data_IF_361192037084
#
_entry.id   IF_361192037084
#
_cell.length_a   1.000
_cell.length_b   1.000
_cell.length_c   1.000
_cell.angle_alpha   90.00
_cell.angle_beta   90.00
_cell.angle_gamma   90.00
#
_symmetry.space_group_name_H-M   'P 1'
#
loop_
_entity.id
_entity.type
_entity.pdbx_description
1 polymer ?
#
# COMPACT_ATOMS: atom_id res chain seq x y z
N UNK A 1 34.76 -80.25 -66.12
CA UNK A 1 36.54 -80.02 -66.14
C UNK A 1 36.36 -78.78 -65.43
N UNK A 2 37.83 -79.29 -64.15
CA UNK A 2 38.75 -77.65 -63.42
C UNK A 2 37.65 -76.40 -63.04
N UNK A 3 37.79 -76.93 -61.16
CA UNK A 3 38.88 -75.98 -60.66
C UNK A 3 39.50 -74.39 -60.85
N UNK A 4 39.69 -73.67 -60.28
CA UNK A 4 39.69 -73.63 -58.36
C UNK A 4 40.12 -71.75 -58.47
N UNK A 5 40.27 -71.92 -57.35
CA UNK A 5 40.90 -70.43 -56.45
C UNK A 5 39.80 -69.30 -56.49
N UNK A 6 39.33 -68.81 -54.99
CA UNK A 6 39.91 -68.77 -53.68
C UNK A 6 41.03 -67.59 -53.76
N UNK A 7 40.67 -66.52 -53.48
CA UNK A 7 41.80 -65.92 -51.76
C UNK A 7 40.90 -65.02 -51.61
N UNK A 8 41.42 -65.17 -50.00
CA UNK A 8 41.04 -64.71 -48.84
C UNK A 8 41.30 -63.27 -48.56
N UNK A 9 40.43 -62.85 -47.29
CA UNK A 9 40.78 -61.52 -46.52
C UNK A 9 39.58 -60.94 -46.02
N UNK A 10 40.35 -61.87 -43.98
CA UNK A 10 40.65 -61.26 -42.75
C UNK A 10 39.06 -61.06 -42.33
N UNK A 11 39.30 -61.64 -41.46
CA UNK A 11 38.06 -61.24 -40.05
C UNK A 11 38.77 -60.01 -39.54
N UNK A 12 37.76 -59.29 -38.63
CA UNK A 12 38.10 -59.01 -37.29
C UNK A 12 36.90 -59.03 -36.75
N UNK A 13 36.40 -59.44 -35.62
CA UNK A 13 35.00 -59.59 -34.72
C UNK A 13 35.30 -58.17 -33.43
N UNK A 14 34.75 -56.77 -33.06
CA UNK A 14 34.17 -56.54 -31.82
C UNK A 14 32.99 -56.97 -31.81
N UNK A 15 32.31 -57.50 -30.69
CA UNK A 15 30.89 -57.58 -29.76
C UNK A 15 31.37 -56.45 -29.29
N UNK A 16 30.57 -55.27 -29.72
CA UNK A 16 30.03 -54.28 -28.61
C UNK A 16 28.65 -54.82 -27.81
N UNK A 17 29.09 -55.25 -26.62
CA UNK A 17 27.44 -55.92 -25.51
C UNK A 17 27.11 -55.22 -25.36
N UNK A 18 25.86 -55.25 -24.44
CA UNK A 18 24.56 -54.53 -24.10
C UNK A 18 25.22 -53.68 -22.87
N UNK A 19 25.99 -53.27 -22.65
CA UNK A 19 26.73 -52.68 -21.75
C UNK A 19 26.38 -50.76 -21.63
N UNK A 20 26.36 -50.62 -23.10
CA UNK A 20 26.41 -49.22 -23.32
C UNK A 20 24.62 -48.81 -22.90
N UNK A 21 23.55 -49.42 -23.46
CA UNK A 21 22.34 -48.78 -23.04
C UNK A 21 21.97 -48.52 -21.41
N UNK A 22 22.21 -49.86 -20.80
CA UNK A 22 22.51 -49.77 -19.25
C UNK A 22 23.17 -48.48 -18.66
N UNK A 23 24.37 -48.01 -18.93
CA UNK A 23 25.17 -46.68 -18.21
C UNK A 23 24.38 -45.40 -18.91
N UNK A 24 23.60 -45.15 -20.03
CA UNK A 24 23.07 -44.36 -20.29
C UNK A 24 21.95 -43.91 -19.76
N UNK A 25 21.08 -45.11 -19.68
CA UNK A 25 20.16 -45.11 -18.98
C UNK A 25 19.88 -45.21 -17.54
N UNK A 26 21.25 -45.28 -16.86
CA UNK A 26 21.56 -44.97 -15.28
C UNK A 26 21.60 -43.45 -15.27
N UNK A 27 22.69 -42.97 -16.22
CA UNK A 27 22.82 -41.75 -16.26
C UNK A 27 21.49 -40.62 -16.27
N UNK A 28 20.66 -41.06 -16.90
CA UNK A 28 19.25 -40.35 -17.28
C UNK A 28 18.84 -40.16 -15.83
N UNK A 29 18.47 -41.47 -15.53
CA UNK A 29 18.21 -41.73 -14.16
C UNK A 29 18.35 -40.96 -13.04
N UNK A 30 19.86 -40.69 -12.96
CA UNK A 30 20.82 -39.69 -11.92
C UNK A 30 20.39 -38.55 -12.38
N UNK A 31 20.50 -38.01 -13.74
CA UNK A 31 20.41 -37.03 -13.59
C UNK A 31 19.14 -36.07 -13.43
N UNK A 32 17.53 -37.30 -13.50
CA UNK A 32 16.31 -37.17 -13.48
C UNK A 32 16.19 -36.84 -11.90
N UNK A 33 16.73 -37.94 -11.32
CA UNK A 33 17.16 -37.90 -9.98
C UNK A 33 17.05 -36.56 -8.93
N UNK A 34 18.62 -36.41 -9.85
CA UNK A 34 19.38 -35.11 -9.14
C UNK A 34 19.13 -33.73 -9.65
N UNK A 35 18.35 -33.23 -10.73
CA UNK A 35 17.08 -32.78 -11.08
C UNK A 35 16.18 -32.53 -10.27
N UNK A 36 15.15 -33.92 -9.65
CA UNK A 36 14.31 -34.25 -9.25
C UNK A 36 14.54 -33.56 -7.20
N UNK A 37 15.66 -33.98 -6.92
CA UNK A 37 15.99 -33.17 -6.00
C UNK A 37 16.52 -32.28 -5.88
N UNK A 38 17.34 -31.71 -6.62
CA UNK A 38 17.26 -30.14 -6.57
C UNK A 38 15.78 -28.94 -6.79
N UNK A 39 15.07 -29.63 -7.25
CA UNK A 39 13.45 -28.90 -7.14
C UNK A 39 12.79 -29.20 -5.92
N UNK A 40 13.20 -30.56 -5.21
CA UNK A 40 12.27 -31.04 -4.00
C UNK A 40 13.39 -30.59 -2.82
N UNK A 41 14.70 -30.12 -2.96
CA UNK A 41 15.43 -29.68 -1.77
C UNK A 41 15.69 -28.57 -1.94
N UNK A 42 15.86 -28.01 -3.23
CA UNK A 42 16.65 -26.28 -3.28
C UNK A 42 15.25 -25.62 -3.20
N UNK A 43 14.10 -25.79 -3.85
CA UNK A 43 12.73 -25.23 -4.11
C UNK A 43 12.19 -24.46 -2.79
N UNK A 44 12.43 -25.61 -1.69
CA UNK A 44 11.57 -25.07 -0.57
C UNK A 44 12.94 -24.21 0.45
N UNK A 45 14.28 -25.08 0.01
CA UNK A 45 15.36 -24.09 0.57
C UNK A 45 15.70 -22.41 0.36
N UNK A 46 15.04 -22.20 -1.14
CA UNK A 46 15.34 -20.82 -1.37
C UNK A 46 13.89 -20.17 -1.82
N UNK A 47 12.78 -20.64 -1.10
CA UNK A 47 11.48 -20.09 -0.38
C UNK A 47 11.38 -19.98 0.67
N UNK A 48 12.73 -20.15 1.45
CA UNK A 48 12.64 -20.30 3.08
C UNK A 48 13.74 -19.19 3.30
N UNK A 49 13.81 -18.15 2.70
CA UNK A 49 14.83 -17.09 3.37
C UNK A 49 13.43 -15.79 3.19
N UNK A 50 13.22 -15.77 4.25
CA UNK A 50 12.56 -14.94 4.90
C UNK A 50 11.06 -15.50 4.46
N UNK A 51 10.63 -16.05 5.74
CA UNK A 51 9.01 -15.69 6.31
C UNK A 51 8.94 -14.61 6.21
N UNK A 52 8.41 -14.00 5.38
CA UNK A 52 7.94 -12.02 5.65
C UNK A 52 7.05 -12.31 6.60
N UNK A 53 7.57 -12.00 7.91
CA UNK A 53 6.72 -12.06 9.25
C UNK A 53 6.08 -10.48 9.07
N UNK A 54 4.65 -10.13 8.01
CA UNK A 54 4.29 -9.16 8.17
C UNK A 54 3.82 -8.48 9.54
N UNK A 55 4.72 -7.88 10.37
CA UNK A 55 4.21 -7.23 11.29
C UNK A 55 2.49 -6.92 11.33
N UNK A 56 2.07 -6.83 12.21
CA UNK A 56 0.43 -5.90 12.54
C UNK A 56 1.02 -5.03 13.39
N UNK A 57 0.67 -3.89 12.88
CA UNK A 57 0.77 -2.38 13.33
C UNK A 57 0.20 -2.48 14.72
N UNK A 58 0.89 -1.42 15.30
CA UNK A 58 0.13 -1.36 16.66
C UNK A 58 -0.94 -0.51 16.36
N UNK A 59 -2.00 -0.28 17.08
CA UNK A 59 -3.60 0.69 16.52
C UNK A 59 -3.12 2.05 16.88
N UNK A 60 -2.10 2.34 17.75
CA UNK A 60 -1.44 3.79 17.90
C UNK A 60 -0.15 3.92 17.25
N UNK A 61 0.08 4.82 16.57
CA UNK A 61 1.62 5.28 16.43
C UNK A 61 1.76 6.27 17.34
N UNK A 62 2.33 6.62 18.02
CA UNK A 62 2.78 7.83 19.10
C UNK A 62 4.21 8.51 18.06
N UNK A 63 3.72 9.93 18.15
CA UNK A 63 5.05 10.50 17.46
C UNK A 63 5.10 11.61 18.30
N UNK A 64 6.13 12.13 18.47
CA UNK A 64 6.89 13.12 19.52
C UNK A 64 7.61 14.16 18.70
N UNK A 65 7.16 15.22 18.79
CA UNK A 65 8.01 16.76 17.63
C UNK A 65 8.36 17.08 18.88
N UNK A 66 8.39 16.76 20.25
CA UNK A 66 8.90 17.83 21.18
C UNK A 66 9.98 16.94 21.92
N UNK A 67 9.80 15.54 21.36
CA UNK A 67 11.49 15.18 21.60
C UNK A 67 12.47 15.55 20.92
N UNK A 68 13.76 15.94 20.95
CA UNK A 68 14.58 16.16 20.55
C UNK A 68 15.80 14.66 20.88
N UNK A 69 15.70 14.08 19.91
CA UNK A 69 16.58 12.75 19.89
C UNK A 69 15.61 11.76 19.75
N UNK A 70 14.68 11.68 18.75
CA UNK A 70 13.62 10.35 18.52
C UNK A 70 14.56 9.16 17.54
N UNK A 71 14.03 8.50 17.39
CA UNK A 71 15.08 7.39 16.78
C UNK A 71 14.96 7.82 15.23
N UNK A 72 13.97 8.57 14.75
CA UNK A 72 13.92 9.00 13.37
C UNK A 72 13.97 10.57 13.51
N UNK A 73 15.16 11.40 13.52
CA UNK A 73 14.93 12.67 13.79
C UNK A 73 14.32 13.30 12.80
N UNK A 74 13.05 14.14 13.05
CA UNK A 74 12.33 14.95 11.79
C UNK A 74 13.55 15.75 11.00
N UNK A 75 13.43 15.75 9.84
CA UNK A 75 13.75 16.39 8.62
C UNK A 75 13.54 17.60 8.30
N UNK A 76 14.18 18.82 7.98
CA UNK A 76 13.75 19.78 7.82
C UNK A 76 13.89 19.78 6.49
N UNK A 77 12.59 20.35 5.62
CA UNK A 77 12.29 20.06 4.13
C UNK A 77 13.10 21.74 3.71
N UNK A 78 13.60 21.64 2.35
CA UNK A 78 14.25 22.83 1.68
C UNK A 78 13.17 24.19 1.21
N UNK A 79 11.96 24.07 1.88
CA UNK A 79 11.01 24.70 1.57
C UNK A 79 10.40 25.54 3.16
N UNK A 80 11.36 25.53 4.48
CA UNK A 80 11.68 25.85 5.25
C UNK A 80 10.38 26.90 6.69
N UNK A 81 9.74 25.71 6.69
CA UNK A 81 8.50 25.73 7.54
C UNK A 81 7.86 24.66 8.13
N UNK A 82 8.74 23.08 7.95
CA UNK A 82 7.87 22.03 8.51
C UNK A 82 8.88 20.92 8.82
N UNK A 83 8.56 20.64 10.03
CA UNK A 83 8.93 19.34 10.60
C UNK A 83 8.62 18.17 9.76
N UNK A 84 9.44 17.60 9.03
CA UNK A 84 8.32 15.96 8.22
C UNK A 84 9.25 14.63 9.30
N UNK A 85 8.46 13.77 9.38
CA UNK A 85 8.84 12.60 10.16
C UNK A 85 7.90 11.63 9.27
N UNK A 86 8.88 10.40 8.61
CA UNK A 86 8.41 9.24 7.92
C UNK A 86 7.88 8.13 8.58
N UNK A 87 6.80 7.90 8.63
CA UNK A 87 6.56 6.68 9.27
C UNK A 87 5.95 5.12 8.30
N UNK A 88 6.64 4.29 8.41
CA UNK A 88 6.63 2.90 7.50
C UNK A 88 5.74 2.13 8.20
N UNK A 89 4.71 1.88 7.75
CA UNK A 89 3.93 0.25 8.44
C UNK A 89 2.94 -0.24 7.92
N UNK A 90 2.47 -1.55 7.86
CA UNK A 90 1.96 -2.16 7.13
C UNK A 90 0.28 -2.36 7.38
N UNK A 91 -0.71 -2.72 6.56
CA UNK A 91 -2.36 -2.19 7.07
C UNK A 91 -2.79 -3.90 7.33
N UNK A 92 -1.90 -4.86 7.64
CA UNK A 92 -2.30 -6.14 7.68
C UNK A 92 -3.12 -6.41 8.98
N UNK A 93 -3.77 -7.32 8.78
CA UNK A 93 -4.76 -6.98 10.02
C UNK A 93 -5.64 -6.03 11.28
N UNK A 94 -5.30 -4.81 10.25
CA UNK A 94 -6.01 -4.13 11.00
C UNK A 94 -6.41 -3.15 9.51
N UNK A 95 -8.12 -2.46 9.43
CA UNK A 95 -8.84 -1.53 9.03
C UNK A 95 -7.80 0.01 9.25
N UNK A 96 -7.52 -0.14 10.43
CA UNK A 96 -7.08 1.33 10.81
C UNK A 96 -6.23 1.51 11.71
N UNK A 97 -5.35 2.32 11.44
CA UNK A 97 -4.14 3.03 12.47
C UNK A 97 -4.09 4.23 12.38
N UNK A 98 -4.12 4.87 13.97
CA UNK A 98 -4.37 6.13 14.67
C UNK A 98 -3.11 6.93 14.68
N UNK A 99 -2.32 7.68 13.67
CA UNK A 99 -1.27 8.46 14.34
C UNK A 99 -1.39 9.41 15.75
N UNK A 100 -0.97 9.57 16.55
CA UNK A 100 -1.16 9.86 17.69
C UNK A 100 -0.24 10.90 17.97
N UNK A 101 0.25 12.36 17.35
CA UNK A 101 1.35 13.30 17.20
C UNK A 101 1.34 14.15 18.78
N UNK A 102 2.16 13.97 19.37
CA UNK A 102 2.69 15.36 20.02
C UNK A 102 3.27 16.52 20.06
N UNK A 103 2.56 17.89 20.01
CA UNK A 103 3.30 18.59 19.46
C UNK A 103 4.15 19.64 20.45
N UNK A 104 5.36 20.59 20.19
CA UNK A 104 5.95 21.12 21.51
C UNK A 104 5.23 22.61 21.46
N UNK A 105 4.44 22.83 20.55
CA UNK A 105 3.55 24.22 20.77
C UNK A 105 2.35 23.58 19.80
N UNK A 106 1.21 25.12 20.06
CA UNK A 106 0.32 24.82 18.87
C UNK A 106 0.84 25.42 16.58
N UNK A 107 0.01 23.90 15.60
CA UNK A 107 0.48 24.66 15.14
C UNK A 107 -0.27 24.03 14.11
N UNK A 108 0.06 23.60 12.86
CA UNK A 108 -0.68 22.88 11.88
C UNK A 108 -0.56 21.38 10.90
N UNK A 109 -0.42 21.03 12.04
CA UNK A 109 -0.34 18.67 11.73
C UNK A 109 -1.08 18.56 10.55
N UNK A 110 0.12 17.94 9.78
CA UNK A 110 -0.80 17.31 8.33
C UNK A 110 -0.21 15.36 8.15
N UNK A 111 -0.44 14.84 8.01
CA UNK A 111 -0.25 13.51 7.24
C UNK A 111 -0.49 13.80 5.51
N UNK A 112 0.71 13.56 4.75
CA UNK A 112 0.86 13.07 3.60
C UNK A 112 0.96 11.25 3.43
N UNK A 113 0.30 11.10 2.49
CA UNK A 113 0.34 9.42 1.83
C UNK A 113 1.36 9.43 1.00
N UNK A 114 2.52 8.99 1.17
CA UNK A 114 3.75 9.04 0.35
C UNK A 114 3.64 7.96 -0.86
N UNK A 115 3.18 6.76 -0.91
CA UNK A 115 3.06 5.53 -1.33
C UNK A 115 1.69 5.58 -1.74
N UNK A 116 1.16 6.09 -3.43
CA UNK A 116 0.24 5.62 -3.98
C UNK A 116 -0.54 4.33 -4.24
N UNK A 117 0.26 3.79 -3.86
CA UNK A 117 0.09 2.05 -4.07
C UNK A 117 -1.57 1.51 -3.14
N UNK A 118 -1.07 2.08 -2.07
CA UNK A 118 -1.70 1.69 -0.41
C UNK A 118 -2.96 2.61 -0.68
N UNK A 119 -3.95 2.36 -1.25
CA UNK A 119 -5.14 3.07 -1.05
C UNK A 119 -5.79 3.36 0.44
N UNK A 120 -5.71 4.55 0.64
CA UNK A 120 -6.32 4.81 2.05
C UNK A 120 -6.58 6.14 2.62
N UNK A 121 -7.74 6.21 3.38
CA UNK A 121 -8.43 7.36 3.93
C UNK A 121 -7.34 7.80 4.81
N UNK A 122 -7.17 9.05 4.73
CA UNK A 122 -7.09 10.28 6.28
C UNK A 122 -7.66 11.11 6.44
N UNK A 123 -8.02 10.58 7.94
CA UNK A 123 -8.72 11.21 8.58
C UNK A 123 -8.62 11.93 9.64
N UNK A 124 -9.21 13.38 9.81
CA UNK A 124 -8.75 14.19 11.06
C UNK A 124 -9.68 13.82 12.68
N UNK A 125 -9.38 13.66 13.68
CA UNK A 125 -10.26 13.67 14.26
C UNK A 125 -9.87 14.93 15.49
N UNK A 126 -11.39 15.29 16.18
CA UNK A 126 -11.09 16.50 17.01
C UNK A 126 -9.51 16.51 17.68
N UNK A 127 -8.34 17.50 17.70
CA UNK A 127 -7.75 17.18 18.54
C UNK A 127 -7.53 18.21 19.80
N UNK A 128 -7.25 17.35 20.67
CA UNK A 128 -7.12 17.30 22.44
C UNK A 128 -6.02 18.20 22.82
N UNK A 129 -5.79 19.35 23.00
CA UNK A 129 -4.60 20.37 23.52
C UNK A 129 -3.97 20.22 22.83
N UNK A 130 -2.17 19.84 22.80
CA UNK A 130 -1.01 19.70 22.14
C UNK A 130 -1.23 18.14 21.10
N UNK A 131 -1.81 17.40 21.28
CA UNK A 131 -1.82 16.41 20.42
C UNK A 131 -3.08 16.27 19.57
N UNK A 132 -2.22 15.80 18.69
CA UNK A 132 -2.93 16.05 17.02
C UNK A 132 -3.25 14.05 16.71
N UNK A 133 -4.68 14.12 16.21
CA UNK A 133 -5.03 12.41 16.29
C UNK A 133 -5.49 12.31 14.70
N UNK A 134 -5.07 11.58 13.84
CA UNK A 134 -4.83 11.54 12.82
C UNK A 134 -5.23 9.79 12.13
N UNK A 135 -6.24 9.73 12.08
CA UNK A 135 -6.39 8.28 11.36
C UNK A 135 -6.47 7.96 10.07
N UNK A 136 -5.53 6.76 9.91
CA UNK A 136 -4.79 5.84 8.20
C UNK A 136 -6.10 5.21 8.36
N UNK A 137 -7.18 4.94 7.59
CA UNK A 137 -8.12 4.58 7.40
C UNK A 137 -8.18 3.32 5.57
N UNK A 138 -7.74 1.86 5.44
CA UNK A 138 -7.69 1.20 4.38
C UNK A 138 -8.69 1.22 3.64
N UNK A 139 -8.69 2.06 2.64
CA UNK A 139 -9.89 2.93 1.66
C UNK A 139 -9.59 1.16 0.78
N UNK A 140 -9.02 0.21 0.96
CA UNK A 140 -9.28 -1.00 0.18
C UNK A 140 -10.63 -1.92 0.58
N UNK A 141 -11.71 -1.92 0.28
CA UNK A 141 -12.45 -3.17 1.00
C UNK A 141 -12.88 -4.68 0.05
N UNK A 142 -12.27 -5.92 0.79
CA UNK A 142 -11.33 -6.93 0.79
C UNK A 142 -13.67 -7.62 0.73
N UNK A 143 -13.01 -8.48 -0.36
CA UNK A 143 -14.56 -9.16 -0.87
C UNK A 143 -14.18 -10.63 -0.90
N UNK A 144 -14.93 -11.28 -0.10
CA UNK A 144 -14.57 -12.79 0.15
C UNK A 144 -15.37 -13.53 -1.16
N UNK A 145 -14.95 -14.82 -1.07
CA UNK A 145 -15.15 -15.57 -2.78
C UNK A 145 -16.51 -15.35 -2.66
N UNK A 146 -17.22 -16.32 -1.86
CA UNK A 146 -18.78 -16.02 -1.19
C UNK A 146 -19.33 -14.70 -1.74
N UNK A 147 -18.86 -13.63 -1.96
CA UNK A 147 -19.35 -12.37 -2.05
C UNK A 147 -19.38 -11.89 -4.12
N UNK A 148 -18.18 -12.92 -4.71
CA UNK A 148 -18.39 -12.93 -5.89
C UNK A 148 -18.95 -13.88 -6.51
N UNK A 149 -19.03 -15.23 -5.70
CA UNK A 149 -20.41 -16.41 -6.30
C UNK A 149 -21.91 -15.34 -6.20
N UNK A 150 -22.31 -14.46 -4.55
CA UNK A 150 -23.64 -13.95 -5.25
C UNK A 150 -23.65 -13.01 -6.21
N UNK A 151 -22.75 -12.02 -6.50
CA UNK A 151 -23.24 -10.99 -7.51
C UNK A 151 -23.09 -11.86 -9.14
N UNK A 152 -22.10 -12.95 -8.49
CA UNK A 152 -22.15 -13.90 -10.46
C UNK A 152 -23.58 -13.97 -10.54
N UNK A 153 -24.25 -14.63 -9.10
CA UNK A 153 -25.87 -15.12 -9.37
C UNK A 153 -26.28 -14.23 -9.63
N UNK A 154 -26.43 -13.04 -9.23
CA UNK A 154 -27.17 -12.18 -9.21
C UNK A 154 -26.98 -11.21 -10.43
N UNK A 155 -25.76 -11.40 -11.52
CA UNK A 155 -25.47 -10.72 -12.76
C UNK A 155 -26.23 -11.54 -13.62
N UNK A 156 -26.09 -13.34 -13.58
CA UNK A 156 -26.81 -14.44 -14.28
C UNK A 156 -28.08 -14.62 -14.06
N UNK A 157 -28.94 -14.52 -13.17
CA UNK A 157 -30.55 -14.30 -13.02
C UNK A 157 -30.92 -12.75 -13.54
N UNK A 158 -29.82 -11.72 -13.69
CA UNK A 158 -30.47 -10.49 -14.35
C UNK A 158 -30.33 -10.49 -15.93
N UNK A 159 -29.35 -11.44 -16.35
CA UNK A 159 -29.49 -11.75 -17.78
C UNK A 159 -30.44 -12.56 -18.49
N UNK A 160 -30.89 -13.70 -17.41
CA UNK A 160 -32.77 -14.28 -17.66
C UNK A 160 -33.91 -13.15 -17.28
N UNK A 161 -33.73 -11.86 -17.80
CA UNK A 161 -34.43 -10.76 -17.30
C UNK A 161 -36.34 -11.04 -17.67
N UNK A 162 -36.07 -11.26 -19.50
CA UNK A 162 -37.04 -11.77 -19.80
C UNK A 162 -37.85 -12.72 -19.40
N UNK A 163 -36.96 -14.07 -19.08
CA UNK A 163 -37.77 -15.38 -18.66
C UNK A 163 -38.10 -14.89 -17.35
N UNK A 164 -37.36 -13.87 -16.41
CA UNK A 164 -37.70 -13.92 -15.40
C UNK A 164 -39.21 -13.26 -15.48
N UNK A 165 -39.55 -12.26 -16.28
CA UNK A 165 -40.84 -11.54 -16.38
C UNK A 165 -42.09 -12.55 -16.92
N UNK A 166 -41.58 -13.25 -17.84
CA UNK A 166 -42.54 -14.39 -18.08
C UNK A 166 -42.83 -15.40 -17.14
N UNK A 167 -42.10 -15.63 -16.10
CA UNK A 167 -42.58 -16.45 -15.07
C UNK A 167 -42.88 -15.70 -13.86
N UNK A 168 -43.27 -14.78 -13.95
CA UNK A 168 -43.98 -14.06 -13.11
C UNK A 168 -45.40 -13.65 -13.66
N UNK A 169 -45.33 -13.27 -15.10
CA UNK A 169 -47.03 -13.63 -15.63
C UNK A 169 -47.76 -15.17 -15.52
N UNK A 170 -46.88 -16.28 -15.24
CA UNK A 170 -47.37 -17.44 -14.94
C UNK A 170 -47.59 -17.88 -13.34
N UNK A 171 -46.97 -16.66 -12.77
CA UNK A 171 -47.46 -16.96 -11.11
C UNK A 171 -48.60 -15.75 -11.12
N UNK A 172 -49.36 -15.31 -12.08
CA UNK A 172 -50.55 -14.71 -11.36
C UNK A 172 -51.89 -15.33 -11.35
N UNK A 173 -51.99 -17.00 -11.55
CA UNK A 173 -52.88 -17.67 -11.66
C UNK A 173 -52.54 -18.72 -10.57
N UNK A 174 -51.50 -18.91 -10.35
CA UNK A 174 -50.54 -20.72 -9.16
C UNK A 174 -51.25 -20.07 -7.64
N UNK A 175 -51.45 -20.71 -7.49
CA UNK A 175 -51.69 -20.87 -5.97
C UNK A 175 -50.67 -21.83 -4.96
N UNK A 176 -50.61 -21.99 -3.59
CA UNK A 176 -49.16 -22.13 -2.78
C UNK A 176 -48.92 -23.87 -3.10
N UNK A 177 -50.25 -23.99 -3.13
CA UNK A 177 -50.29 -25.95 -3.48
C UNK A 177 -49.85 -26.02 -4.39
N UNK A 178 -49.80 -25.36 -6.01
CA UNK A 178 -49.38 -25.62 -7.04
C UNK A 178 -47.79 -25.07 -7.21
N UNK A 179 -47.54 -23.84 -6.11
CA UNK A 179 -46.03 -23.59 -6.47
C UNK A 179 -45.18 -24.47 -5.53
N UNK A 180 -45.74 -25.58 -4.61
CA UNK A 180 -44.99 -26.07 -4.06
C UNK A 180 -44.85 -27.72 -4.44
N UNK A 181 -45.81 -27.71 -5.71
CA UNK A 181 -45.59 -29.03 -6.10
C UNK A 181 -44.86 -29.12 -7.17
N UNK A 182 -44.80 -27.60 -8.15
CA UNK A 182 -43.65 -27.30 -8.81
C UNK A 182 -42.35 -27.68 -8.94
N UNK A 183 -41.95 -26.46 -7.26
CA UNK A 183 -40.84 -26.96 -6.80
C UNK A 183 -40.58 -28.58 -6.23
N UNK A 184 -41.36 -29.13 -5.82
CA UNK A 184 -40.96 -30.18 -4.93
C UNK A 184 -40.30 -30.80 -6.85
N UNK A 185 -41.35 -31.20 -7.83
CA UNK A 185 -41.05 -31.51 -8.98
C UNK A 185 -39.67 -31.72 -8.91
N UNK A 186 -39.19 -29.92 -9.11
CA UNK A 186 -37.78 -29.88 -10.01
C UNK A 186 -36.99 -29.57 -8.94
N UNK A 187 -37.18 -29.95 -7.84
CA UNK A 187 -36.02 -29.97 -6.51
C UNK A 187 -35.26 -31.05 -6.21
N UNK A 188 -34.33 -31.44 -7.32
CA UNK A 188 -33.54 -32.68 -7.18
C UNK A 188 -32.52 -32.22 -6.30
N UNK A 189 -32.35 -31.23 -5.97
CA UNK A 189 -31.51 -31.14 -4.71
C UNK A 189 -32.36 -31.03 -3.19
N UNK A 190 -31.62 -32.19 -2.62
CA UNK A 190 -32.86 -32.62 -1.39
C UNK A 190 -33.18 -31.33 -0.15
N UNK A 191 -32.64 -29.72 -0.72
CA UNK A 191 -33.00 -28.90 0.54
C UNK A 191 -34.56 -28.49 0.94
N UNK A 192 -35.13 -28.53 1.92
CA UNK A 192 -36.41 -28.40 2.76
C UNK A 192 -36.74 -27.05 1.31
N UNK A 193 -38.04 -26.56 1.43
CA UNK A 193 -38.53 -25.62 0.70
C UNK A 193 -39.03 -25.14 1.94
N UNK A 194 -39.70 -23.64 1.88
CA UNK A 194 -39.77 -22.86 2.91
C UNK A 194 -41.22 -23.17 3.33
N UNK A 195 -40.97 -23.20 4.67
CA UNK A 195 -42.57 -24.36 5.09
C UNK A 195 -43.92 -23.11 5.37
N UNK A 196 -43.79 -22.00 5.52
CA UNK A 196 -44.34 -21.30 5.77
C UNK A 196 -44.73 -19.40 4.69
N UNK A 197 -43.26 -19.20 3.77
CA UNK A 197 -43.02 -17.71 3.71
C UNK A 197 -43.75 -17.95 1.93
N UNK A 198 -45.00 -17.66 1.60
CA UNK A 198 -45.65 -17.49 0.07
C UNK A 198 -44.73 -17.03 -1.14
N UNK A 199 -44.16 -15.66 -0.37
CA UNK A 199 -42.90 -14.65 -0.94
C UNK A 199 -41.57 -15.65 -1.56
N UNK A 200 -41.67 -15.61 -0.35
CA UNK A 200 -40.08 -16.76 -0.68
C UNK A 200 -40.32 -17.58 -1.96
N UNK A 201 -41.45 -18.54 -1.99
CA UNK A 201 -41.88 -19.47 -3.29
C UNK A 201 -41.74 -19.10 -4.37
N UNK A 202 -42.54 -17.73 -4.24
CA UNK A 202 -42.64 -17.21 -5.60
C UNK A 202 -41.69 -16.90 -6.04
N UNK A 203 -40.45 -16.06 -5.64
CA UNK A 203 -39.31 -15.90 -5.81
C UNK A 203 -38.17 -16.94 -6.19
N UNK A 204 -38.34 -18.27 -5.50
CA UNK A 204 -37.69 -19.16 -5.87
C UNK A 204 -38.31 -20.10 -7.32
N UNK A 205 -39.70 -20.13 -7.57
CA UNK A 205 -40.35 -20.27 -8.81
C UNK A 205 -39.76 -19.42 -10.07
N UNK A 206 -40.12 -18.59 -9.92
CA UNK A 206 -39.37 -17.06 -10.65
C UNK A 206 -38.10 -17.64 -10.73
N UNK A 207 -36.97 -17.76 -10.07
CA UNK A 207 -35.86 -18.00 -10.63
C UNK A 207 -35.44 -19.60 -11.44
N UNK A 208 -36.20 -20.54 -11.04
CA UNK A 208 -36.12 -21.27 -11.61
C UNK A 208 -36.60 -21.60 -12.87
N UNK A 209 -37.66 -20.77 -13.06
CA UNK A 209 -38.82 -20.85 -14.23
C UNK A 209 -38.23 -19.97 -15.05
N UNK A 210 -37.27 -19.41 -15.12
CA UNK A 210 -36.31 -18.12 -16.12
C UNK A 210 -35.11 -19.08 -16.16
N UNK A 211 -34.58 -20.42 -15.45
CA UNK A 211 -33.70 -20.77 -16.15
C UNK A 211 -33.91 -21.87 -16.99
N UNK A 212 -35.39 -22.49 -16.89
CA UNK A 212 -36.02 -23.60 -17.63
C UNK A 212 -36.18 -22.93 -18.89
N UNK A 213 -36.51 -21.53 -19.04
CA UNK A 213 -37.08 -20.68 -19.82
C UNK A 213 -36.00 -20.03 -20.70
N UNK A 214 -34.57 -20.16 -20.46
CA UNK A 214 -33.42 -19.52 -20.40
C UNK A 214 -32.55 -20.02 -20.95
N UNK A 215 -32.36 -21.29 -21.66
CA UNK A 215 -31.24 -22.12 -22.12
C UNK A 215 -30.32 -21.53 -23.25
N UNK A 216 -31.08 -20.99 -23.91
CA UNK A 216 -30.56 -19.99 -25.36
C UNK A 216 -30.11 -19.10 -24.95
N UNK A 217 -30.52 -18.09 -24.22
CA UNK A 217 -29.63 -16.79 -23.49
C UNK A 217 -28.41 -16.79 -22.71
N UNK A 218 -28.36 -18.30 -21.45
CA UNK A 218 -27.07 -18.78 -21.16
C UNK A 218 -26.27 -19.35 -22.12
N UNK A 219 -26.76 -19.79 -23.04
CA UNK A 219 -25.95 -20.59 -24.27
C UNK A 219 -25.01 -19.07 -24.83
N UNK A 220 -25.86 -18.21 -25.11
CA UNK A 220 -25.15 -17.03 -25.84
C UNK A 220 -24.19 -16.48 -24.82
N UNK A 221 -24.84 -16.38 -23.42
CA UNK A 221 -23.79 -15.32 -22.77
C UNK A 221 -22.47 -16.41 -22.14
N UNK A 222 -22.50 -17.53 -22.18
CA UNK A 222 -21.70 -18.80 -22.01
C UNK A 222 -20.63 -18.06 -23.14
N UNK A 223 -20.44 -18.46 -24.34
CA UNK A 223 -20.45 -18.53 -25.44
C UNK A 223 -19.52 -16.33 -25.57
N UNK A 224 -20.60 -15.60 -25.50
CA UNK A 224 -19.61 -14.33 -25.32
C UNK A 224 -18.42 -14.27 -24.18
N UNK A 225 -18.82 -14.75 -23.14
CA UNK A 225 -17.89 -15.31 -21.90
C UNK A 225 -16.47 -16.12 -22.47
N UNK A 226 -16.89 -17.21 -23.05
CA UNK A 226 -15.24 -17.41 -23.79
C UNK A 226 -14.92 -16.86 -24.66
N UNK A 227 -15.54 -15.89 -25.60
CA UNK A 227 -15.06 -15.76 -26.93
C UNK A 227 -13.58 -14.49 -25.79
N UNK A 228 -13.96 -13.83 -25.01
CA UNK A 228 -13.04 -13.08 -24.30
C UNK A 228 -12.08 -14.14 -23.17
N UNK A 229 -12.74 -15.07 -22.52
CA UNK A 229 -11.80 -16.06 -21.67
C UNK A 229 -11.75 -16.99 -22.28
N UNK A 230 -11.36 -17.46 -23.27
CA UNK A 230 -11.76 -18.89 -24.26
C UNK A 230 -10.02 -20.00 -23.58
N UNK A 231 -9.32 -19.34 -22.93
CA UNK A 231 -8.46 -20.53 -22.28
C UNK A 231 -8.62 -21.16 -20.91
N UNK A 232 -10.17 -20.57 -20.18
CA UNK A 232 -10.83 -21.02 -18.99
C UNK A 232 -12.07 -22.07 -19.61
N UNK A 233 -12.08 -22.03 -20.36
CA UNK A 233 -12.94 -23.29 -20.94
C UNK A 233 -12.43 -24.47 -21.90
N UNK A 234 -12.64 -25.57 -21.49
CA UNK A 234 -12.05 -26.80 -22.63
C UNK A 234 -13.29 -26.60 -23.42
N UNK A 235 -12.32 -27.12 -24.78
CA UNK A 235 -13.15 -27.43 -25.86
C UNK A 235 -14.25 -28.46 -25.94
N UNK A 236 -14.38 -29.70 -25.01
CA UNK A 236 -15.40 -30.70 -24.42
C UNK A 236 -16.15 -29.57 -23.58
N UNK A 237 -15.49 -28.95 -22.27
CA UNK A 237 -16.86 -28.01 -21.63
C UNK A 237 -17.95 -27.13 -22.91
N UNK A 238 -17.08 -26.62 -23.72
CA UNK A 238 -17.77 -25.45 -24.82
C UNK A 238 -18.40 -26.89 -25.70
N UNK A 239 -18.09 -27.91 -26.20
CA UNK A 239 -19.47 -28.95 -27.16
C UNK A 239 -20.14 -29.67 -26.03
N UNK A 240 -20.21 -29.45 -24.67
CA UNK A 240 -21.44 -30.59 -24.08
C UNK A 240 -22.68 -29.04 -23.48
N UNK A 241 -22.32 -27.90 -23.77
CA UNK A 241 -22.93 -26.90 -23.76
C UNK A 241 -24.31 -26.31 -24.77
N UNK A 242 -23.99 -27.48 -26.17
CA UNK A 242 -24.85 -27.26 -26.71
C UNK A 242 -26.42 -28.34 -26.90
N UNK A 243 -26.24 -29.21 -25.30
CA UNK A 243 -26.92 -30.08 -25.16
C UNK A 243 -27.11 -29.81 -23.74
N UNK A 244 -26.49 -29.05 -22.76
CA UNK A 244 -26.72 -28.84 -21.54
C UNK A 244 -28.34 -28.43 -21.44
N UNK A 245 -28.88 -29.11 -19.85
CA UNK A 245 -30.15 -28.29 -19.41
C UNK A 245 -29.50 -26.71 -19.00
N UNK A 246 -30.89 -25.94 -18.84
CA UNK A 246 -30.42 -24.30 -18.42
C UNK A 246 -30.12 -24.36 -17.06
N UNK A 247 -30.33 -25.43 -15.86
CA UNK A 247 -29.66 -25.47 -14.78
C UNK A 247 -27.81 -25.52 -14.84
N UNK A 248 -27.87 -26.89 -16.54
CA UNK A 248 -26.55 -26.87 -16.05
C UNK A 248 -25.33 -25.59 -16.55
N UNK A 249 -26.23 -25.32 -17.93
CA UNK A 249 -25.93 -23.72 -18.57
C UNK A 249 -25.49 -22.88 -17.12
N UNK A 250 -26.76 -22.21 -16.38
CA UNK A 250 -26.68 -21.66 -15.09
C UNK A 250 -25.49 -21.71 -14.35
N UNK A 251 -24.95 -22.79 -13.72
CA UNK A 251 -24.12 -23.06 -12.93
C UNK A 251 -23.02 -22.57 -13.70
N UNK A 252 -22.59 -23.54 -15.29
CA UNK A 252 -21.47 -22.88 -15.65
C UNK A 252 -21.03 -21.46 -16.06
N UNK A 253 -22.10 -20.92 -16.34
CA UNK A 253 -22.28 -19.12 -16.80
C UNK A 253 -21.97 -18.55 -15.07
N UNK A 254 -22.67 -18.86 -13.97
CA UNK A 254 -22.61 -18.75 -12.40
C UNK A 254 -20.56 -18.51 -12.11
N UNK A 255 -20.04 -19.92 -12.85
CA UNK A 255 -18.68 -20.36 -12.24
C UNK A 255 -18.28 -19.01 -13.25
N UNK A 256 -18.49 -19.09 -14.37
CA UNK A 256 -17.52 -18.44 -15.26
C UNK A 256 -17.65 -16.47 -15.01
N UNK A 257 -18.73 -16.27 -14.63
CA UNK A 257 -18.80 -14.60 -13.99
C UNK A 257 -18.18 -14.77 -13.16
N UNK A 258 -17.94 -15.77 -11.53
CA UNK A 258 -17.40 -15.38 -10.51
C UNK A 258 -15.78 -15.31 -10.69
N UNK A 259 -15.77 -16.47 -11.88
CA UNK A 259 -13.78 -16.27 -11.92
C UNK A 259 -13.38 -14.70 -12.66
N UNK A 260 -14.30 -13.98 -14.01
CA UNK A 260 -14.16 -12.83 -14.60
C UNK A 260 -14.68 -11.78 -13.69
N UNK A 261 -15.55 -11.90 -12.44
CA UNK A 261 -15.56 -10.41 -11.64
C UNK A 261 -14.58 -10.86 -10.62
N UNK A 262 -13.87 -11.86 -10.94
CA UNK A 262 -12.64 -11.81 -8.98
C UNK A 262 -11.41 -11.92 -9.57
N UNK A 263 -11.47 -11.90 -11.22
CA UNK A 263 -10.06 -11.28 -12.26
C UNK A 263 -9.70 -10.06 -12.23
N UNK A 264 -11.22 -9.00 -12.65
CA UNK A 264 -11.05 -8.30 -12.35
C UNK A 264 -10.41 -7.35 -11.54
N UNK A 265 -11.28 -8.02 -10.23
CA UNK A 265 -11.06 -7.75 -8.75
C UNK A 265 -9.81 -7.99 -8.58
N UNK A 266 -8.77 -8.84 -8.73
CA UNK A 266 -7.84 -8.82 -8.30
C UNK A 266 -6.04 -8.06 -9.66
N UNK A 267 -7.04 -7.93 -10.64
CA UNK A 267 -6.46 -6.92 -11.48
C UNK A 267 -6.59 -5.52 -11.55
N UNK A 268 -7.67 -5.03 -10.86
CA UNK A 268 -7.80 -3.66 -10.37
C UNK A 268 -7.06 -3.76 -9.33
N UNK A 269 -6.33 -3.83 -8.29
CA UNK A 269 -5.70 -4.89 -7.19
C UNK A 269 -4.03 -4.53 -7.53
N UNK A 270 -3.73 -4.58 -8.98
CA UNK A 270 -2.26 -4.59 -9.67
C UNK A 270 -1.73 -6.10 -9.52
N UNK A 271 -2.64 -6.76 -9.22
CA UNK A 271 -2.40 -8.68 -8.82
C UNK A 271 -2.24 -9.25 -10.91
N UNK A 272 -1.24 -9.78 -11.65
CA UNK A 272 -1.36 -9.97 -13.09
C UNK A 272 -3.03 -11.03 -13.49
N UNK A 273 -3.01 -11.10 -13.98
CA UNK A 273 -4.33 -11.64 -14.71
C UNK A 273 -3.59 -13.28 -15.10
N UNK A 274 -4.22 -14.41 -14.67
CA UNK A 274 -3.62 -15.37 -14.74
C UNK A 274 -4.31 -15.96 -16.53
N UNK A 275 -3.86 -16.59 -17.17
CA UNK A 275 -3.78 -17.15 -18.70
C UNK A 275 -3.64 -18.89 -18.85
N UNK A 276 -3.61 -19.41 -17.75
CA UNK A 276 -3.14 -20.83 -17.54
C UNK A 276 -4.77 -21.90 -17.75
N UNK A 277 -4.80 -23.11 -17.60
CA UNK A 277 -5.84 -23.90 -17.97
C UNK A 277 -6.08 -24.25 -16.19
N UNK A 278 -5.25 -24.06 -15.33
CA UNK A 278 -5.87 -24.36 -13.97
C UNK A 278 -6.40 -22.68 -13.16
N UNK A 279 -6.81 -22.11 -13.90
CA UNK A 279 -7.02 -20.41 -13.15
C UNK A 279 -8.35 -20.73 -11.90
N UNK A 280 -9.29 -21.50 -12.34
CA UNK A 280 -10.75 -21.56 -11.59
C UNK A 280 -9.92 -21.84 -9.85
N UNK A 281 -9.10 -23.09 -9.86
CA UNK A 281 -8.47 -23.43 -8.47
C UNK A 281 -7.16 -22.33 -8.40
N UNK A 282 -6.45 -21.54 -9.01
CA UNK A 282 -5.50 -20.68 -8.65
C UNK A 282 -6.50 -19.16 -8.18
N UNK A 283 -7.26 -18.81 -8.88
CA UNK A 283 -7.92 -17.12 -8.89
C UNK A 283 -8.89 -17.55 -6.98
N UNK A 284 -9.03 -18.65 -6.72
CA UNK A 284 -9.88 -18.61 -5.47
C UNK A 284 -9.01 -18.75 -4.64
N UNK A 285 -8.17 -19.07 -4.79
CA UNK A 285 -6.76 -19.40 -3.58
C UNK A 285 -6.01 -18.01 -3.69
N UNK A 286 -6.33 -17.04 -4.52
CA UNK A 286 -5.51 -15.90 -4.35
C UNK A 286 -6.43 -14.89 -4.31
N UNK A 287 -7.65 -14.73 -4.45
CA UNK A 287 -8.46 -14.38 -3.37
C UNK A 287 -8.77 -14.23 -1.77
N UNK A 288 -8.72 -15.73 -1.74
CA UNK A 288 -8.54 -16.41 0.13
C UNK A 288 -6.96 -15.82 0.42
N UNK A 289 -5.69 -15.31 -0.46
CA UNK A 289 -4.74 -15.15 0.11
C UNK A 289 -4.64 -13.65 0.69
N UNK A 290 -5.02 -12.73 -0.93
CA UNK A 290 -5.45 -11.55 -0.30
C UNK A 290 -6.22 -11.41 0.63
N UNK A 291 -7.29 -11.94 1.12
CA UNK A 291 -8.28 -11.60 2.48
C UNK A 291 -7.65 -11.84 3.61
N UNK A 292 -6.46 -13.32 3.88
CA UNK A 292 -6.21 -13.38 4.67
C UNK A 292 -4.53 -12.48 4.87
N UNK A 293 -4.57 -12.06 4.10
CA UNK A 293 -3.46 -10.51 5.22
C UNK A 293 -3.87 -9.28 5.43
N UNK A 294 -5.02 -9.54 4.28
CA UNK A 294 -5.93 -7.76 5.03
C UNK A 294 -6.61 -8.18 6.30
N UNK A 295 -6.86 -9.45 6.74
CA UNK A 295 -7.52 -9.45 7.93
C UNK A 295 -6.55 -10.20 8.72
N UNK A 296 -5.38 -10.41 8.73
CA UNK A 296 -4.60 -10.73 9.53
C UNK A 296 -4.53 -12.39 10.17
N UNK A 297 -5.47 -13.40 9.15
CA UNK A 297 -5.26 -14.53 9.56
C UNK A 297 -3.81 -15.42 8.45
N UNK A 298 -3.55 -15.04 7.55
CA UNK A 298 -2.23 -15.22 7.46
C UNK A 298 -1.11 -15.63 8.66
N UNK A 299 -1.23 -14.86 9.86
CA UNK A 299 -0.57 -14.40 10.65
C UNK A 299 -0.36 -15.82 11.91
N UNK A 300 -2.10 -16.33 11.69
CA UNK A 300 -2.46 -17.01 12.67
C UNK A 300 -1.94 -18.60 12.44
N UNK A 301 -1.52 -19.26 13.29
CA UNK A 301 -0.13 -20.29 13.41
C UNK A 301 -1.83 -21.36 13.52
N UNK A 302 -2.36 -21.62 13.80
CA UNK A 302 -3.80 -22.34 13.86
C UNK A 302 -4.57 -22.26 12.15
N UNK A 303 -4.42 -21.22 11.39
CA UNK A 303 -5.41 -20.86 10.18
C UNK A 303 -4.28 -21.28 9.01
N UNK A 304 -4.60 -22.77 8.84
CA UNK A 304 -3.63 -23.90 7.79
C UNK A 304 -3.82 -23.24 6.60
N UNK A 305 -5.38 -22.97 6.08
CA UNK A 305 -5.78 -23.09 5.07
C UNK A 305 -5.94 -21.40 4.38
N UNK A 306 -5.56 -20.38 5.20
CA UNK A 306 -5.28 -19.31 5.03
C UNK A 306 -3.66 -19.28 4.69
N UNK A 307 -2.69 -19.88 5.27
CA UNK A 307 -1.38 -19.92 4.99
C UNK A 307 -1.39 -20.76 3.57
N UNK A 308 -2.25 -21.66 3.05
CA UNK A 308 -1.67 -22.71 1.65
C UNK A 308 -2.77 -21.70 0.95
N UNK A 309 -3.86 -20.77 1.21
CA UNK A 309 -4.24 -19.70 0.11
C UNK A 309 -2.71 -18.50 -0.22
N UNK A 310 -2.33 -18.01 1.04
CA UNK A 310 -1.35 -17.27 0.53
C UNK A 310 0.26 -18.16 -0.25
N UNK A 311 0.44 -19.40 -0.29
CA UNK A 311 1.26 -20.17 -0.60
C UNK A 311 1.31 -20.14 -2.25
N UNK A 312 0.14 -19.68 -2.66
CA UNK A 312 -0.70 -19.95 -3.95
C UNK A 312 -0.29 -18.48 -4.99
N UNK A 313 -0.23 -17.81 -3.79
CA UNK A 313 0.67 -16.24 -4.83
C UNK A 313 2.09 -16.33 -5.18
N UNK A 314 2.28 -15.82 -6.17
CA UNK A 314 3.49 -15.81 -6.49
C UNK A 314 4.37 -14.59 -6.00
N UNK A 315 5.81 -14.65 -6.13
CA UNK A 315 6.51 -13.66 -4.95
C UNK A 315 6.22 -12.40 -5.38
N UNK A 316 6.01 -11.72 -7.36
CA UNK A 316 5.55 -10.93 -7.50
C UNK A 316 4.29 -10.30 -7.48
N UNK A 317 3.27 -11.62 -6.71
CA UNK A 317 1.97 -11.30 -6.23
C UNK A 317 2.33 -10.85 -4.78
N UNK A 318 2.56 -11.27 -3.50
CA UNK A 318 3.25 -10.99 -2.17
C UNK A 318 3.91 -9.58 -2.28
N UNK A 319 4.65 -9.16 -3.39
CA UNK A 319 5.21 -7.78 -3.36
C UNK A 319 4.47 -6.84 -3.14
N UNK A 320 3.22 -6.84 -4.79
CA UNK A 320 2.22 -5.80 -5.21
C UNK A 320 1.50 -5.80 -3.79
N UNK A 321 1.00 -7.23 -3.27
CA UNK A 321 0.08 -7.16 -1.80
C UNK A 321 0.75 -6.42 -1.06
N UNK A 322 2.27 -6.54 -0.39
CA UNK A 322 2.63 -5.67 0.42
C UNK A 322 3.26 -4.47 0.24
N UNK A 323 3.31 -4.39 -1.21
CA UNK A 323 3.42 -2.79 -1.24
C UNK A 323 1.60 -2.01 -1.41
N UNK A 324 0.68 -2.63 -1.10
CA UNK A 324 -0.55 -1.81 -1.22
C UNK A 324 -1.14 -2.04 -0.06
N UNK A 325 -0.63 -2.70 0.92
CA UNK A 325 -0.52 -2.50 2.40
C UNK A 325 0.29 -1.89 3.15
N UNK A 326 1.32 -1.29 2.33
CA UNK A 326 2.52 -0.69 3.05
C UNK A 326 2.05 0.88 3.02
N UNK A 327 1.69 1.38 4.34
CA UNK A 327 1.66 2.76 4.10
C UNK A 327 3.10 2.98 4.20
N UNK A 328 3.36 4.68 3.60
CA UNK A 328 4.20 5.57 4.04
C UNK A 328 3.76 6.62 4.37
N UNK A 329 3.29 6.85 5.50
CA UNK A 329 3.12 8.33 6.29
C UNK A 329 4.06 9.31 6.39
N UNK A 330 3.84 10.48 5.81
CA UNK A 330 4.99 12.21 6.00
C UNK A 330 3.98 12.43 7.17
N UNK A 331 4.41 12.23 8.30
CA UNK A 331 3.88 13.73 9.24
C UNK A 331 4.40 14.56 9.05
N UNK A 332 3.72 16.10 8.88
CA UNK A 332 4.53 17.05 8.82
C UNK A 332 3.75 18.12 9.59
N UNK A 333 4.54 19.03 10.41
CA UNK A 333 4.47 19.83 11.43
C UNK A 333 4.83 21.14 11.24
N UNK A 334 3.58 21.98 10.74
CA UNK A 334 4.14 23.45 11.03
C UNK A 334 3.77 24.32 11.79
N UNK A 335 5.25 25.15 12.00
CA UNK A 335 4.96 26.19 13.23
C UNK A 335 4.03 27.01 12.73
N UNK A 336 3.41 27.86 13.81
CA UNK A 336 2.70 28.99 13.60
C UNK A 336 3.08 29.97 13.50
N UNK A 337 3.04 30.49 12.17
CA UNK A 337 3.67 31.44 11.38
C UNK A 337 2.16 32.60 11.33
N UNK A 338 2.29 33.50 11.52
CA UNK A 338 1.20 34.42 10.28
C UNK A 338 1.94 35.15 9.29
N UNK A 339 1.87 34.78 8.38
CA UNK A 339 2.20 35.07 7.16
C UNK A 339 2.32 36.77 6.94
N UNK A 340 1.63 37.56 7.42
CA UNK A 340 1.25 39.11 7.17
C UNK A 340 2.27 39.59 7.90
N UNK A 341 2.36 38.87 9.14
CA UNK A 341 3.50 39.83 10.15
C UNK A 341 4.99 39.28 9.89
N UNK A 342 5.65 40.64 9.56
CA UNK A 342 7.04 40.10 9.09
C UNK A 342 8.17 39.71 10.19
N UNK A 343 7.48 39.65 11.46
CA UNK A 343 8.80 39.26 12.40
C UNK A 343 8.37 37.61 13.05
N UNK A 344 7.14 37.59 12.59
CA UNK A 344 6.85 36.15 12.60
C UNK A 344 7.50 35.18 11.67
N UNK A 345 7.83 36.02 10.62
CA UNK A 345 8.12 35.19 9.76
C UNK A 345 9.98 35.23 9.26
N UNK A 346 10.48 36.24 10.30
CA UNK A 346 11.51 36.20 10.87
C UNK A 346 11.93 35.51 11.87
N UNK A 347 11.16 35.09 13.05
CA UNK A 347 10.90 34.41 13.84
C UNK A 347 11.20 32.79 13.61
N UNK A 348 10.25 32.39 12.52
CA UNK A 348 10.65 31.27 12.04
C UNK A 348 11.85 31.13 10.65
N UNK A 349 12.24 32.00 10.18
CA UNK A 349 13.55 31.71 9.76
C UNK A 349 15.14 31.80 10.38
N UNK A 350 14.48 32.44 11.48
CA UNK A 350 15.58 32.13 12.76
C UNK A 350 15.75 30.66 13.31
N UNK A 351 14.43 30.05 13.35
CA UNK A 351 14.61 28.96 13.85
C UNK A 351 14.79 27.43 12.80
N UNK A 352 14.47 27.95 11.43
CA UNK A 352 15.10 27.32 10.12
C UNK A 352 16.35 26.97 9.95
N UNK A 353 17.19 28.55 10.09
CA UNK A 353 18.73 28.69 9.63
C UNK A 353 19.56 27.76 10.68
N UNK A 354 18.77 27.41 11.95
CA UNK A 354 19.52 27.23 13.62
C UNK A 354 19.39 25.50 13.32
N UNK A 355 18.34 25.17 12.73
CA UNK A 355 17.97 23.54 12.94
C UNK A 355 18.92 22.89 11.62
N UNK A 356 19.32 24.00 10.69
CA UNK A 356 20.50 23.88 10.05
C UNK A 356 21.63 22.77 10.28
N UNK A 357 21.90 21.55 9.97
CA UNK A 357 22.51 20.93 10.67
C UNK A 357 24.10 20.69 9.95
N UNK A 358 24.92 21.11 11.24
CA UNK A 358 26.60 21.43 10.86
C UNK A 358 26.70 22.99 10.37
N UNK A 359 25.95 23.39 10.99
CA UNK A 359 26.83 25.01 11.23
C UNK A 359 27.94 25.23 12.72
N UNK A 360 28.77 26.23 12.17
CA UNK A 360 30.04 26.36 12.65
C UNK A 360 29.41 27.59 13.57
N UNK A 361 28.96 28.37 13.06
CA UNK A 361 28.26 30.06 13.16
C UNK A 361 27.15 30.57 12.65
N UNK A 362 26.13 31.34 13.05
CA UNK A 362 24.95 32.11 12.33
C UNK A 362 25.33 33.43 12.77
N UNK A 363 25.50 34.20 11.54
CA UNK A 363 25.69 35.46 11.80
C UNK A 363 24.39 36.60 11.33
N UNK A 364 23.98 37.71 11.57
CA UNK A 364 22.70 38.29 11.69
C UNK A 364 23.82 39.84 11.17
N UNK A 365 23.16 40.33 10.19
CA UNK A 365 23.23 41.70 10.19
C UNK A 365 22.31 42.30 9.51
N UNK A 366 21.63 43.64 10.14
CA UNK A 366 20.77 44.23 10.26
C UNK A 366 21.04 46.18 10.49
N UNK A 367 19.80 46.81 9.88
CA UNK A 367 19.81 48.10 9.87
C UNK A 367 18.71 48.54 11.55
N UNK A 368 19.38 49.23 12.33
CA UNK A 368 17.99 49.85 13.02
C UNK A 368 18.18 51.64 13.20
N UNK A 369 17.00 51.87 13.24
CA UNK A 369 16.62 53.25 13.00
C UNK A 369 16.62 53.84 14.45
N UNK A 370 17.31 54.30 15.14
CA UNK A 370 17.35 54.55 16.63
C UNK A 370 16.14 55.83 16.80
N UNK A 371 15.93 56.85 15.96
CA UNK A 371 15.23 58.27 15.60
C UNK A 371 14.21 57.31 15.28
N UNK A 372 13.59 56.06 14.97
CA UNK A 372 12.40 55.19 15.03
C UNK A 372 11.98 54.24 16.38
N UNK A 373 12.63 54.59 17.46
CA UNK A 373 13.24 53.55 18.32
C UNK A 373 13.16 52.19 17.93
N UNK A 374 13.55 51.58 16.87
CA UNK A 374 13.84 50.46 16.59
C UNK A 374 14.44 49.96 17.25
N UNK A 375 14.37 48.41 17.33
CA UNK A 375 15.05 47.46 18.08
C UNK A 375 15.01 46.21 17.32
N UNK A 376 16.04 45.13 17.69
CA UNK A 376 15.59 43.80 16.86
C UNK A 376 15.76 43.04 18.24
N UNK A 377 15.05 42.06 18.10
CA UNK A 377 14.75 40.73 19.35
C UNK A 377 15.16 39.78 18.19
N UNK A 378 16.62 38.62 18.57
CA UNK A 378 16.95 37.61 18.86
C UNK A 378 16.59 36.65 19.78
N UNK A 379 16.52 35.40 19.12
CA UNK A 379 16.17 34.20 20.15
C UNK A 379 17.60 33.71 19.88
N UNK A 380 18.85 33.12 20.65
CA UNK A 380 19.38 32.26 21.52
C UNK A 380 18.91 31.17 21.86
N UNK A 381 19.84 30.10 20.75
CA UNK A 381 18.78 28.81 20.53
C UNK A 381 19.41 27.75 21.59
N UNK A 382 18.67 26.56 21.32
CA UNK A 382 19.02 25.51 22.24
C UNK A 382 20.17 24.90 22.81
N UNK A 383 21.26 25.20 21.25
CA UNK A 383 22.04 24.46 20.58
C UNK A 383 23.17 25.09 21.21
N UNK A 384 23.07 26.92 21.02
CA UNK A 384 24.21 27.76 21.22
C UNK A 384 24.40 28.41 22.41
N UNK A 385 25.45 28.73 22.70
CA UNK A 385 25.74 29.53 23.94
C UNK A 385 25.72 30.56 24.22
N UNK A 386 25.23 31.07 24.93
CA UNK A 386 25.14 32.56 25.40
C UNK A 386 25.92 33.62 25.52
N UNK A 387 26.88 32.88 26.42
CA UNK A 387 28.46 33.25 26.61
C UNK A 387 29.35 33.22 24.94
N UNK A 388 28.97 32.92 24.16
CA UNK A 388 29.82 32.11 22.60
C UNK A 388 28.78 33.43 21.45
N UNK A 389 28.24 34.47 21.97
CA UNK A 389 27.63 35.48 20.87
C UNK A 389 28.43 36.81 20.62
N UNK A 390 29.04 36.83 20.03
CA UNK A 390 30.09 37.86 19.29
C UNK A 390 29.05 39.06 18.56
N UNK A 391 29.09 39.99 18.82
CA UNK A 391 28.37 41.58 18.17
C UNK A 391 29.88 42.29 17.78
N UNK A 392 29.36 42.32 16.59
CA UNK A 392 30.60 43.38 15.65
C UNK A 392 30.01 44.58 15.07
N UNK A 393 30.00 45.69 15.45
CA UNK A 393 29.79 46.86 15.27
C UNK A 393 30.24 47.20 14.28
N UNK A 394 30.26 47.89 13.22
CA UNK A 394 31.56 48.79 12.83
C UNK A 394 31.41 49.94 12.93
N UNK A 395 32.47 50.26 14.30
CA UNK A 395 32.67 51.71 15.05
C UNK A 395 31.31 52.73 14.68
N UNK A 396 30.41 52.70 16.19
CA UNK A 396 29.50 53.34 16.18
C UNK A 396 29.23 53.57 17.53
N UNK A 397 29.61 54.51 18.17
CA UNK A 397 28.87 54.84 19.74
C UNK A 397 27.41 54.48 19.63
N UNK A 398 26.39 54.45 21.16
CA UNK A 398 25.14 53.81 21.03
C UNK A 398 24.69 52.49 20.38
N UNK A 399 24.90 51.98 20.36
CA UNK A 399 24.21 50.29 20.60
C UNK A 399 24.20 49.77 21.80
N UNK A 400 23.23 49.63 22.22
CA UNK A 400 22.83 48.44 23.78
C UNK A 400 22.91 47.49 23.28
N UNK A 401 23.19 46.69 23.77
CA UNK A 401 22.45 44.89 24.21
C UNK A 401 22.09 44.87 25.25
N UNK A 402 20.71 43.51 25.44
CA UNK A 402 20.60 42.97 26.32
C UNK A 402 20.40 41.64 26.29
N UNK A 403 20.51 40.84 27.59
CA UNK A 403 20.07 39.48 26.87
C UNK A 403 19.49 39.05 27.70
N UNK A 404 17.99 38.67 27.51
CA UNK A 404 17.15 38.28 28.50
C UNK A 404 17.47 36.49 28.61
N UNK A 405 17.33 36.38 30.18
CA UNK A 405 16.88 34.68 29.86
C UNK A 405 15.49 34.37 29.90
N UNK A 406 15.05 33.84 29.54
CA UNK A 406 13.85 33.59 29.60
C UNK A 406 13.61 32.05 30.26
N UNK A 407 12.41 31.48 30.66
CA UNK A 407 11.76 30.56 32.03
C UNK A 407 12.22 29.12 31.02
N UNK A 408 12.60 29.34 29.64
CA UNK A 408 12.95 27.74 29.16
C UNK A 408 14.38 28.06 28.83
N UNK A 409 15.13 28.42 28.51
CA UNK A 409 16.35 28.49 28.53
C UNK A 409 16.91 28.95 27.80
N UNK A 410 15.67 29.78 26.82
CA UNK A 410 16.14 29.85 25.60
C UNK A 410 16.38 31.59 25.95
N UNK A 411 17.65 32.14 25.30
CA UNK A 411 18.25 33.38 25.67
C UNK A 411 17.36 34.55 24.27
N UNK A 412 16.96 35.85 24.96
CA UNK A 412 16.70 36.55 23.68
C UNK A 412 17.94 37.53 23.93
N UNK A 413 18.40 37.86 22.54
CA UNK A 413 19.21 39.15 22.82
C UNK A 413 18.27 40.06 21.69
N UNK A 414 18.35 41.25 23.40
CA UNK A 414 18.02 42.45 22.31
C UNK A 414 18.83 43.73 21.72
N UNK A 415 19.06 43.93 20.56
CA UNK A 415 19.71 44.80 19.94
C UNK A 415 19.19 46.09 19.81
N UNK A 416 19.51 47.03 20.85
CA UNK A 416 18.52 48.92 20.59
C UNK A 416 19.70 49.31 19.89
N UNK A 417 19.99 50.60 19.39
CA UNK A 417 20.46 51.61 18.61
C UNK A 417 19.91 52.82 19.74
N UNK A 418 20.97 53.90 20.20
CA UNK A 418 20.86 55.70 20.49
C UNK A 418 20.95 56.35 19.63
N UNK A 419 20.61 57.29 19.27
CA UNK A 419 20.91 58.57 18.36
C UNK A 419 19.74 59.14 17.59
N UNK A 420 19.98 59.61 16.09
CA UNK A 420 19.26 59.76 15.65
C UNK A 420 19.80 59.52 13.97
N UNK A 421 20.78 58.43 14.13
CA UNK A 421 21.00 58.38 12.60
C UNK A 421 20.81 56.58 12.28
N UNK A 422 20.41 56.38 11.18
CA UNK A 422 20.65 54.36 10.98
C UNK A 422 21.43 53.96 11.21
N UNK A 423 21.77 53.07 11.88
CA UNK A 423 22.74 52.26 12.59
C UNK A 423 22.84 51.21 11.99
N UNK A 424 23.81 50.35 11.19
CA UNK A 424 24.56 48.86 10.80
C UNK A 424 25.17 48.27 12.20
N UNK A 425 24.34 46.59 11.77
CA UNK A 425 24.91 46.21 13.49
C UNK A 425 25.02 44.55 12.98
N UNK A 426 26.17 43.44 13.16
CA UNK A 426 26.58 42.30 13.23
C UNK A 426 26.42 41.73 14.04
N UNK A 427 25.53 40.73 14.14
CA UNK A 427 25.46 39.50 15.16
C UNK A 427 25.66 38.38 15.42
N UNK A 428 27.11 37.77 16.01
CA UNK A 428 27.45 36.64 15.49
C UNK A 428 27.16 35.04 16.78
N UNK A 429 26.41 34.23 16.25
CA UNK A 429 26.13 33.54 17.50
C UNK A 429 27.27 32.20 16.96
N UNK A 430 27.94 31.45 17.57
CA UNK A 430 28.72 29.97 17.75
C UNK A 430 27.91 29.07 18.49
N UNK A 431 28.10 27.93 17.73
CA UNK A 431 27.67 26.46 17.96
C UNK A 431 28.54 25.94 19.17
N UNK A 432 27.85 25.38 20.11
CA UNK A 432 28.61 24.63 21.36
C UNK A 432 29.37 23.42 21.68
N UNK A 433 29.03 23.24 20.19
CA UNK A 433 30.05 21.73 19.62
C UNK A 433 30.14 22.23 18.09
N UNK A 434 31.02 22.76 17.53
CA UNK A 434 30.78 22.94 16.02
C UNK A 434 31.75 21.87 15.19
N UNK A 435 31.17 21.38 14.62
CA UNK A 435 31.48 19.98 13.65
C UNK A 435 32.87 20.09 13.28
N UNK A 436 33.83 19.49 12.90
CA UNK A 436 35.12 19.79 11.99
C UNK A 436 34.40 19.84 10.13
N UNK A 437 34.49 21.23 9.90
CA UNK A 437 34.22 21.75 8.96
C UNK A 437 32.52 22.34 8.49
N UNK A 438 32.13 22.33 9.47
CA UNK A 438 30.91 23.13 9.88
C UNK A 438 30.72 24.72 9.41
N UNK A 439 29.84 25.28 8.34
CA UNK A 439 29.07 26.03 7.88
C UNK A 439 28.55 27.49 8.15
N UNK A 440 29.33 28.70 8.06
CA UNK A 440 29.19 29.49 8.66
C UNK A 440 28.16 30.06 7.72
N UNK A 441 26.83 30.94 8.39
CA UNK A 441 25.76 31.45 7.51
C UNK A 441 25.52 32.81 7.82
N UNK A 442 24.95 33.62 6.76
CA UNK A 442 25.14 34.98 7.94
C UNK A 442 23.33 35.65 7.17
N UNK A 443 22.64 35.89 7.81
CA UNK A 443 21.20 36.13 7.54
C UNK A 443 20.82 38.02 7.65
N UNK A 444 20.04 38.57 6.92
CA UNK A 444 20.15 39.99 6.63
C UNK A 444 18.74 40.27 6.91
N UNK A 445 18.47 41.12 7.94
CA UNK A 445 17.34 41.55 8.22
C UNK A 445 16.49 42.01 7.42
N UNK A 446 16.94 43.17 5.90
CA UNK A 446 16.29 43.66 4.76
C UNK A 446 16.12 43.12 3.30
N UNK A 447 15.49 43.24 2.90
CA UNK A 447 15.38 42.96 1.59
C UNK A 447 15.64 44.14 0.50
N UNK A 448 16.48 45.17 1.13
CA UNK A 448 16.42 46.18 0.64
C UNK A 448 18.41 45.56 -0.52
N UNK A 449 18.92 44.73 0.13
CA UNK A 449 19.76 43.92 -0.85
C UNK A 449 19.83 42.63 -1.02
N UNK A 450 18.30 42.61 -2.05
CA UNK A 450 17.58 41.59 -2.68
C UNK A 450 17.89 41.62 -4.25
N UNK A 451 18.94 41.68 -4.54
CA UNK A 451 19.52 40.75 -5.58
C UNK A 451 20.32 39.58 -5.48
N UNK A 452 20.34 39.53 -4.12
CA UNK A 452 20.29 38.40 -3.28
C UNK A 452 19.15 37.44 -3.86
N UNK A 453 18.84 36.50 -4.53
CA UNK A 453 18.29 35.41 -4.38
C UNK A 453 18.22 34.98 -3.21
N UNK A 454 17.00 35.09 -2.13
CA UNK A 454 17.71 34.25 -0.62
C UNK A 454 17.57 32.73 -1.24
N UNK A 455 19.15 31.94 -0.58
CA UNK A 455 18.95 31.12 -0.71
C UNK A 455 19.16 30.50 0.79
N UNK A 456 18.24 29.70 1.16
CA UNK A 456 18.15 28.47 2.54
C UNK A 456 18.04 29.23 3.65
#
# INVERSE_FOLDING_TARGET
>A
MRASWQKDGGRNTSRQGPFFSARLCLLALLIACMMGWAWTTLAPAVCASEEVIWAVPEPVLKVDFAAVGAQTPPRFLDEGAAWELTLPFTLVGREQVTIEAHLPEPGKFEVIQANAAAKVEIRRQPAAGATERIDIVRAWKFKPWQAFCRDAEAVALEALGEQRRQARQELTGMDAKALRAYLRQNNKTKAALPEEDENQLRDLYEKWRAVELGPEVLRSRLEELCRSRGAWVTGDERKAWGKASGFALMRDYGRLLTLDLADKYLTGHGLKRETEQNYASVIALKVEGLEAFASGRSLDPEKVQARQAVRAMTPQDLAKVREALTVLAKCRYHLPADAADPNSQWYHAQRVVCAARNLSSVSVEGTLNPGSHDRADWWTLVDYDPDWVRLEFPRVQGVSHQIYLSEDRIYRLRVAGEGAGALRYRCTMYARTAPPGGKAVVVYESSAKANAKFPF
#
